data_IF_186623005786
#
_entry.id   IF_186623005786
#
_cell.length_a   1.000
_cell.length_b   1.000
_cell.length_c   1.000
_cell.angle_alpha   90.00
_cell.angle_beta   90.00
_cell.angle_gamma   90.00
#
_symmetry.space_group_name_H-M   'P 1'
#
loop_
_entity.id
_entity.type
_entity.pdbx_description
1 polymer ?
#
# COMPACT_ATOMS: atom_id res chain seq x y z
N UNK A 1 -5.53 74.56 45.41
CA UNK A 1 -4.61 74.43 44.51
C UNK A 1 -3.61 72.94 44.27
N UNK A 2 -3.46 72.61 43.35
CA UNK A 2 -3.31 71.16 42.58
C UNK A 2 -2.50 70.14 42.93
N UNK A 3 -3.12 69.26 42.29
CA UNK A 3 -3.61 68.23 41.28
C UNK A 3 -3.68 66.59 41.71
N UNK A 4 -4.15 66.01 40.79
CA UNK A 4 -4.13 64.75 40.25
C UNK A 4 -4.49 63.20 40.35
N UNK A 5 -5.94 62.97 39.80
CA UNK A 5 -6.40 61.53 40.10
C UNK A 5 -5.49 60.99 38.14
N UNK A 6 -4.84 60.45 38.95
CA UNK A 6 -4.25 59.41 37.65
C UNK A 6 -5.10 58.08 37.70
N UNK A 7 -5.93 58.33 36.73
CA UNK A 7 -6.88 57.10 36.23
C UNK A 7 -5.78 56.19 35.23
N UNK A 8 -4.97 55.12 35.86
CA UNK A 8 -4.46 53.93 34.81
C UNK A 8 -5.33 53.56 33.93
N UNK A 9 -6.01 54.48 32.86
CA UNK A 9 -6.22 53.39 31.64
C UNK A 9 -5.21 52.39 31.55
N UNK A 10 -6.17 51.13 31.83
CA UNK A 10 -5.07 49.85 30.89
C UNK A 10 -5.89 49.62 29.79
N UNK A 11 -5.02 50.21 28.70
CA UNK A 11 -5.31 50.08 27.41
C UNK A 11 -5.28 48.09 27.13
N UNK A 12 -6.44 47.95 26.10
CA UNK A 12 -6.44 46.58 25.69
C UNK A 12 -4.96 46.88 24.84
N UNK A 13 -4.03 45.93 24.77
CA UNK A 13 -3.20 45.71 23.95
C UNK A 13 -3.74 44.16 23.80
N UNK A 14 -4.29 44.55 21.89
CA UNK A 14 -4.83 44.03 21.10
C UNK A 14 -4.38 42.73 21.04
N UNK A 15 -5.41 41.70 21.67
CA UNK A 15 -4.55 40.07 22.11
C UNK A 15 -5.05 39.79 20.12
N UNK A 16 -4.13 39.74 19.93
CA UNK A 16 -3.98 39.22 18.03
C UNK A 16 -2.73 38.59 17.96
N UNK A 17 -2.06 37.54 18.53
CA UNK A 17 -1.50 36.67 18.37
C UNK A 17 -1.05 35.33 18.94
N UNK A 18 -2.09 34.44 19.04
CA UNK A 18 -3.01 33.26 19.62
C UNK A 18 -3.60 32.62 18.92
N UNK A 19 -3.31 31.70 18.23
CA UNK A 19 -3.96 30.74 17.51
C UNK A 19 -3.56 30.15 16.14
N UNK A 20 -2.70 29.37 15.61
CA UNK A 20 -2.54 28.57 14.42
C UNK A 20 -1.02 27.92 14.51
N UNK A 21 -1.16 27.38 15.49
CA UNK A 21 0.22 26.24 15.66
C UNK A 21 -0.45 24.96 15.92
N UNK A 22 -1.36 24.19 16.06
CA UNK A 22 -1.70 22.78 16.29
C UNK A 22 -2.27 22.41 15.02
N UNK A 23 -1.57 22.44 13.20
CA UNK A 23 -2.25 22.08 12.41
C UNK A 23 -1.34 21.38 11.33
N UNK A 24 -0.54 20.62 11.67
CA UNK A 24 0.20 19.59 11.12
C UNK A 24 0.93 18.80 10.96
N UNK A 25 0.59 17.70 11.68
CA UNK A 25 0.83 16.23 12.07
C UNK A 25 -0.24 15.31 11.33
N UNK A 26 -1.29 15.48 10.80
CA UNK A 26 -2.23 14.90 10.60
C UNK A 26 -1.87 14.59 8.82
N UNK A 27 -0.79 15.08 8.27
CA UNK A 27 -0.74 14.64 7.09
C UNK A 27 -0.20 13.76 6.56
N UNK A 28 0.76 13.13 7.39
CA UNK A 28 1.95 11.77 7.14
C UNK A 28 0.82 10.56 7.20
N UNK A 29 -0.27 10.35 7.64
CA UNK A 29 -1.17 9.32 7.44
C UNK A 29 -1.43 8.81 6.07
N UNK A 30 -1.79 9.64 5.62
CA UNK A 30 -2.36 9.62 3.93
C UNK A 30 -1.78 9.43 2.53
N UNK A 31 -0.31 9.42 3.06
CA UNK A 31 0.66 8.82 1.93
C UNK A 31 0.84 7.49 2.43
N UNK A 32 1.04 6.90 3.78
CA UNK A 32 1.78 5.54 3.65
C UNK A 32 0.37 4.36 3.54
N UNK A 33 0.67 3.98 2.26
CA UNK A 33 -0.08 2.43 1.97
C UNK A 33 1.04 2.01 3.23
N UNK A 34 0.01 1.27 3.97
CA UNK A 34 0.36 0.74 5.55
C UNK A 34 1.60 0.09 5.95
N UNK A 35 2.93 0.52 5.10
CA UNK A 35 4.13 0.18 5.96
C UNK A 35 4.86 -1.24 5.46
N UNK A 36 3.33 -2.05 4.73
CA UNK A 36 3.64 -3.48 4.17
C UNK A 36 3.64 -3.88 3.42
N UNK A 37 4.11 -4.58 2.75
CA UNK A 37 4.15 -5.05 1.19
C UNK A 37 2.59 -5.74 0.73
N UNK A 38 1.95 -5.21 -0.26
CA UNK A 38 0.58 -5.47 -0.66
C UNK A 38 0.14 -7.13 -0.90
N UNK A 39 -0.34 -7.85 -0.69
CA UNK A 39 -0.86 -9.63 -0.80
C UNK A 39 -1.06 -9.48 -2.20
N UNK A 40 -0.55 -10.51 -3.10
CA UNK A 40 -0.72 -10.67 -4.70
C UNK A 40 -2.06 -11.17 -4.70
N UNK A 41 -2.44 -11.80 -3.78
CA UNK A 41 -3.91 -12.02 -3.75
C UNK A 41 -4.63 -11.70 -2.06
N UNK A 42 -6.15 -11.87 -2.17
CA UNK A 42 -6.56 -11.21 -0.90
C UNK A 42 -6.51 -12.96 0.07
N UNK A 43 -6.53 -12.60 1.20
CA UNK A 43 -6.87 -13.64 1.85
C UNK A 43 -8.04 -14.97 1.06
N UNK A 44 -8.20 -16.09 1.58
CA UNK A 44 -8.88 -17.33 0.78
C UNK A 44 -9.04 -17.49 -0.24
N UNK A 45 -7.66 -16.65 -1.34
CA UNK A 45 -7.53 -16.98 -2.68
C UNK A 45 -5.99 -17.37 -2.83
N UNK A 46 -5.58 -17.52 -3.90
CA UNK A 46 -3.81 -18.39 -4.20
C UNK A 46 -3.88 -17.83 -5.83
N UNK A 47 -2.91 -17.77 -6.19
CA UNK A 47 -2.41 -16.74 -7.34
C UNK A 47 -1.95 -18.05 -8.30
N UNK A 48 -2.36 -17.44 -9.90
CA UNK A 48 -2.04 -18.97 -10.61
C UNK A 48 -1.46 -18.37 -12.11
N UNK A 49 -0.62 -18.41 -12.60
CA UNK A 49 -0.26 -17.93 -13.79
C UNK A 49 -0.43 -17.51 -14.99
N UNK A 50 -0.41 -17.51 -15.80
CA UNK A 50 -0.91 -17.49 -17.26
C UNK A 50 0.04 -18.33 -18.07
N UNK A 51 -0.77 -19.32 -18.81
CA UNK A 51 0.09 -19.97 -19.98
C UNK A 51 0.30 -19.67 -20.90
N UNK A 52 1.87 -19.41 -21.60
CA UNK A 52 2.31 -19.18 -22.88
C UNK A 52 2.84 -17.47 -22.88
N UNK A 53 2.39 -17.10 -21.58
CA UNK A 53 2.52 -15.59 -21.35
C UNK A 53 3.35 -15.51 -20.33
N UNK A 54 4.48 -14.52 -20.50
CA UNK A 54 5.66 -13.82 -19.32
C UNK A 54 4.88 -12.72 -17.87
N UNK A 55 3.89 -12.44 -18.65
CA UNK A 55 3.33 -11.98 -17.67
C UNK A 55 1.70 -12.46 -17.50
N UNK A 56 0.72 -11.94 -16.56
CA UNK A 56 -0.75 -12.27 -16.33
C UNK A 56 -0.57 -13.19 -15.47
N UNK A 57 -1.50 -12.93 -14.34
CA UNK A 57 -1.95 -13.58 -13.30
C UNK A 57 -3.45 -13.91 -13.01
N UNK A 58 -3.75 -14.37 -12.31
CA UNK A 58 -5.27 -14.59 -11.99
C UNK A 58 -5.61 -15.09 -10.38
N UNK A 59 -6.09 -14.66 -9.39
CA UNK A 59 -6.71 -14.93 -8.38
C UNK A 59 -7.37 -15.74 -8.14
N UNK A 60 -7.28 -17.06 -7.38
CA UNK A 60 -8.47 -18.30 -7.16
C UNK A 60 -8.84 -18.56 -5.63
N UNK A 61 -9.78 -18.80 -5.70
CA UNK A 61 -10.52 -19.38 -4.84
C UNK A 61 -9.71 -20.83 -3.84
N UNK A 62 -9.25 -20.52 -2.70
CA UNK A 62 -8.78 -21.92 -1.98
C UNK A 62 -9.83 -23.33 -2.75
N UNK A 63 -9.15 -24.35 -2.79
CA UNK A 63 -9.52 -25.35 -3.55
C UNK A 63 -10.45 -25.45 -4.77
N UNK A 64 -10.27 -24.43 -5.22
CA UNK A 64 -10.98 -23.89 -6.81
C UNK A 64 -9.60 -24.54 -7.56
N UNK A 65 -9.92 -25.41 -9.11
CA UNK A 65 -9.05 -24.96 -10.04
C UNK A 65 -8.88 -23.77 -10.71
N UNK A 66 -7.59 -23.77 -11.19
CA UNK A 66 -7.30 -22.17 -11.89
C UNK A 66 -8.12 -22.33 -13.66
N UNK A 67 -8.67 -21.16 -13.97
CA UNK A 67 -9.24 -21.64 -14.91
C UNK A 67 -8.90 -21.96 -16.40
N UNK A 68 -9.02 -22.26 -17.31
CA UNK A 68 -8.25 -22.27 -18.49
C UNK A 68 -7.39 -21.06 -18.98
N UNK A 69 -6.37 -21.69 -19.53
CA UNK A 69 -5.09 -20.88 -19.56
C UNK A 69 -4.45 -20.77 -18.42
N UNK A 70 -4.81 -20.84 -17.11
CA UNK A 70 -3.98 -21.23 -15.77
C UNK A 70 -2.91 -21.79 -15.37
N UNK A 71 -2.30 -22.26 -14.51
CA UNK A 71 -1.70 -23.19 -13.87
C UNK A 71 -1.29 -22.91 -12.72
N UNK A 72 -1.00 -23.68 -12.24
CA UNK A 72 -0.52 -23.37 -10.27
C UNK A 72 1.14 -23.13 -10.49
N UNK A 73 1.15 -22.11 -9.39
CA UNK A 73 2.87 -22.24 -9.26
C UNK A 73 3.24 -23.25 -8.63
N UNK A 74 4.48 -24.25 -9.06
CA UNK A 74 5.25 -25.20 -8.52
C UNK A 74 5.14 -24.88 -6.30
N UNK A 75 5.07 -25.72 -6.35
CA UNK A 75 5.07 -25.77 -4.68
C UNK A 75 6.33 -25.23 -3.78
N UNK A 76 6.57 -24.14 -2.97
CA UNK A 76 7.37 -23.39 -2.33
C UNK A 76 8.06 -22.24 -3.27
N UNK A 77 7.54 -22.13 -4.53
CA UNK A 77 7.50 -21.16 -5.66
C UNK A 77 6.68 -19.67 -6.12
N UNK A 78 4.87 -19.91 -4.97
CA UNK A 78 4.04 -18.98 -4.82
C UNK A 78 4.33 -17.76 -4.24
N UNK A 79 4.03 -16.74 -5.31
CA UNK A 79 4.31 -15.06 -5.17
C UNK A 79 2.95 -15.07 -3.89
N UNK A 80 3.61 -14.00 -2.69
CA UNK A 80 2.91 -14.01 -1.47
C UNK A 80 2.24 -12.37 -1.46
N UNK A 81 3.43 -11.73 -1.73
CA UNK A 81 2.93 -10.54 -1.52
C UNK A 81 3.99 -9.85 -2.81
N UNK A 82 3.25 -8.38 -3.50
CA UNK A 82 4.13 -7.86 -4.09
C UNK A 82 5.29 -7.28 -4.35
N UNK A 83 6.21 -7.91 -5.49
CA UNK A 83 7.50 -7.44 -5.01
C UNK A 83 8.62 -8.57 -4.30
N UNK A 84 7.44 -9.52 -3.76
CA UNK A 84 8.71 -10.52 -3.41
C UNK A 84 9.52 -11.48 -3.72
N UNK A 85 10.55 -12.28 -3.88
CA UNK A 85 11.04 -13.65 -4.36
C UNK A 85 10.35 -13.57 -5.50
N UNK A 86 9.62 -14.30 -5.00
CA UNK A 86 8.74 -15.32 -6.25
C UNK A 86 8.14 -14.43 -7.01
N UNK A 87 7.27 -12.82 -6.76
CA UNK A 87 6.68 -12.45 -7.32
C UNK A 87 8.20 -11.80 -8.23
N UNK A 88 9.19 -11.20 -8.00
CA UNK A 88 10.19 -11.12 -9.52
C UNK A 88 10.51 -12.26 -10.37
N UNK A 89 10.62 -13.19 -9.32
CA UNK A 89 11.82 -14.67 -10.29
C UNK A 89 10.64 -14.69 -11.18
N UNK A 90 9.55 -14.92 -10.99
CA UNK A 90 8.05 -15.04 -12.52
C UNK A 90 7.99 -13.63 -13.24
N UNK A 91 8.84 -12.57 -12.95
CA UNK A 91 8.69 -11.76 -14.27
C UNK A 91 9.97 -12.41 -14.99
N UNK A 92 9.20 -12.08 -16.29
CA UNK A 92 9.61 -12.46 -17.69
C UNK A 92 9.93 -13.78 -18.10
N UNK A 93 9.15 -14.72 -16.94
CA UNK A 93 9.11 -16.20 -17.05
C UNK A 93 7.82 -16.73 -17.70
N UNK A 94 8.26 -17.82 -18.82
CA UNK A 94 6.98 -18.11 -19.05
C UNK A 94 6.55 -19.34 -19.13
N UNK A 95 5.33 -19.78 -18.66
CA UNK A 95 5.39 -21.42 -18.70
C UNK A 95 4.23 -22.42 -19.33
N UNK A 96 4.35 -23.48 -19.57
CA UNK A 96 3.68 -24.45 -20.29
C UNK A 96 2.09 -24.54 -19.61
N UNK A 97 1.25 -25.77 -19.95
CA UNK A 97 0.45 -26.74 -19.32
C UNK A 97 0.30 -26.99 -18.38
N UNK A 98 1.41 -27.57 -18.33
CA UNK A 98 2.06 -28.84 -16.74
C UNK A 98 2.94 -27.39 -15.86
N UNK A 99 3.20 -26.65 -16.17
CA UNK A 99 3.77 -25.33 -15.06
C UNK A 99 5.18 -25.36 -15.46
N UNK A 100 5.78 -25.88 -16.50
CA UNK A 100 7.14 -25.86 -16.86
C UNK A 100 7.72 -25.03 -16.93
N UNK A 101 8.60 -24.25 -16.58
CA UNK A 101 9.61 -22.75 -17.91
C UNK A 101 10.03 -23.37 -18.45
N UNK A 102 9.38 -22.66 -20.16
CA UNK A 102 9.33 -22.81 -21.23
C UNK A 102 10.59 -21.39 -21.79
N UNK A 103 10.41 -20.62 -21.47
CA UNK A 103 11.30 -19.60 -21.46
C UNK A 103 11.13 -18.32 -20.35
N UNK A 104 12.72 -17.44 -20.21
CA UNK A 104 13.24 -16.50 -19.86
C UNK A 104 14.22 -16.41 -18.78
#
# INVERSE_FOLDING_TARGET
>A
MPTGRGLRTVTPVRAKTATLAAAALTAALLLGGCLGRDAVCRDGEYPAKAVGNPTGRVCVRDGQDPPAGYVRYPDGKVPKHVDDEWDVYWRGKTVDESGNIVSG
#
